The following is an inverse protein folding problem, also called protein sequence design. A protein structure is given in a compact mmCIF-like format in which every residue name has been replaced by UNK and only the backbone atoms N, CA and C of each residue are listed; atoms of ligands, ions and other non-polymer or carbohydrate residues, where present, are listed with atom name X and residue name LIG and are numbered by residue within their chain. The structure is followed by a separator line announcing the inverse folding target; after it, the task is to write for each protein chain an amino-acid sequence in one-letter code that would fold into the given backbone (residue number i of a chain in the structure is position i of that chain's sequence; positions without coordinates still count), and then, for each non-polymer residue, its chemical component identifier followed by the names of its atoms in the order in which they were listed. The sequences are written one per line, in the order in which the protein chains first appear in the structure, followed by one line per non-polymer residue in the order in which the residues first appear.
data_IF_670052350613
#
_entry.id   IF_670052350613
#
_cell.length_a   1.000
_cell.length_b   1.000
_cell.length_c   1.000
_cell.angle_alpha   90.00
_cell.angle_beta   90.00
_cell.angle_gamma   90.00
#
_symmetry.space_group_name_H-M   'P 1'
#
loop_
_entity.id
_entity.type
_entity.pdbx_description
1 polymer ?
#
# COMPACT_ATOMS: atom_id res chain seq x y z
N UNK A 1 -0.92 -2.15 9.69
CA UNK A 1 -0.84 -0.71 9.49
C UNK A 1 -2.73 -0.40 9.82
N UNK A 2 -3.20 1.03 10.19
CA UNK A 2 -4.32 1.79 9.86
C UNK A 2 -4.48 2.74 9.20
N UNK A 3 -5.00 2.96 8.18
CA UNK A 3 -5.18 4.33 7.48
C UNK A 3 -6.84 4.45 7.57
N UNK A 4 -7.20 5.68 7.69
CA UNK A 4 -8.92 5.69 8.01
C UNK A 4 -9.49 7.05 7.04
N UNK A 5 -8.57 7.91 6.23
CA UNK A 5 -8.76 8.25 5.08
C UNK A 5 -9.61 7.98 3.75
N UNK A 6 -9.65 8.68 2.86
CA UNK A 6 -10.06 7.96 1.45
C UNK A 6 -8.81 7.56 0.75
N UNK A 7 -9.63 6.65 -0.62
CA UNK A 7 -8.69 6.32 -1.13
C UNK A 7 -7.77 7.56 -2.38
N UNK A 8 -8.13 8.87 -2.44
CA UNK A 8 -7.39 9.62 -3.26
C UNK A 8 -5.90 9.91 -1.90
N UNK A 9 -6.66 10.24 -0.74
CA UNK A 9 -5.45 10.78 0.45
C UNK A 9 -4.73 9.42 0.52
N UNK A 10 -4.49 8.71 0.41
CA UNK A 10 -3.72 7.08 0.42
C UNK A 10 -3.17 6.82 -1.17
N UNK A 11 -3.64 7.76 -1.93
CA UNK A 11 -2.59 7.44 -3.43
C UNK A 11 -1.97 8.28 -3.39
N UNK A 12 -2.58 9.86 -3.11
CA UNK A 12 -1.21 10.30 -2.92
C UNK A 12 -0.36 10.42 -1.54
N UNK A 13 -0.31 9.39 -0.33
CA UNK A 13 0.98 8.99 -0.06
C UNK A 13 1.48 8.14 -0.78
N UNK A 14 1.08 6.90 -0.86
CA UNK A 14 1.76 5.87 -1.73
C UNK A 14 2.10 6.21 -2.99
N UNK A 15 1.81 7.45 -4.06
CA UNK A 15 2.43 8.10 -4.68
C UNK A 15 4.36 8.22 -4.22
N UNK A 16 3.90 9.31 -2.95
CA UNK A 16 4.93 9.30 -2.29
C UNK A 16 6.54 8.60 -2.24
N UNK A 17 6.34 7.33 -1.99
CA UNK A 17 7.04 6.39 -1.77
C UNK A 17 7.85 6.39 -3.02
N UNK A 18 7.43 6.64 -4.59
CA UNK A 18 8.15 6.87 -5.44
C UNK A 18 8.84 5.51 -5.88
N UNK A 19 7.86 4.21 -5.81
CA UNK A 19 7.54 3.01 -6.49
C UNK A 19 6.54 2.84 -7.46
N UNK A 20 6.63 2.51 -8.93
CA UNK A 20 6.31 2.81 -9.80
C UNK A 20 5.02 1.44 -9.18
N UNK A 21 3.74 1.74 -9.78
CA UNK A 21 2.89 0.37 -9.64
C UNK A 21 1.38 1.26 -10.56
N UNK A 22 0.64 0.15 -10.05
CA UNK A 22 -0.86 0.26 -10.50
C UNK A 22 -2.25 0.30 -9.25
N UNK A 23 -2.88 0.64 -9.22
CA UNK A 23 -4.28 0.46 -8.81
C UNK A 23 -5.09 -0.99 -8.73
N UNK A 24 -5.57 -1.56 -8.32
CA UNK A 24 -7.04 -2.44 -8.49
C UNK A 24 -7.63 -2.45 -7.88
N UNK A 25 -9.08 -2.21 -8.04
CA UNK A 25 -10.22 -2.30 -7.05
C UNK A 25 -10.90 -4.25 -6.82
N UNK A 26 -10.79 -4.47 -5.77
CA UNK A 26 -10.83 -5.72 -5.09
C UNK A 26 -12.47 -6.02 -4.39
N UNK A 27 -13.27 -4.81 -4.93
CA UNK A 27 -14.86 -4.84 -4.00
C UNK A 27 -14.64 -4.31 -2.89
N UNK A 28 -14.20 -5.36 -2.07
CA UNK A 28 -14.37 -4.90 -0.07
C UNK A 28 -12.79 -4.18 -0.29
N UNK A 29 -12.10 -4.24 -0.88
CA UNK A 29 -10.24 -3.61 -0.84
C UNK A 29 -10.28 -3.01 -1.90
N UNK A 30 -8.66 -1.98 -1.28
CA UNK A 30 -8.31 -1.13 -3.03
C UNK A 30 -6.66 -1.85 -2.28
N UNK A 31 -5.67 -2.51 -4.05
CA UNK A 31 -4.62 -2.86 -3.94
C UNK A 31 -3.97 -2.04 -5.07
N UNK A 32 -2.72 -2.00 -4.04
CA UNK A 32 -1.95 -1.26 -4.57
C UNK A 32 -1.09 -1.95 -5.12
N UNK A 33 -0.50 -2.49 -6.55
CA UNK A 33 0.96 -3.46 -6.90
C UNK A 33 1.90 -2.81 -7.54
N UNK A 34 3.28 -3.01 -7.14
CA UNK A 34 4.22 -2.64 -7.42
C UNK A 34 4.30 -3.03 -9.25
N UNK A 35 5.01 -2.64 -10.07
CA UNK A 35 5.24 -2.65 -11.27
C UNK A 35 6.97 -3.27 -11.73
N UNK A 36 7.06 -4.34 -10.48
CA UNK A 36 8.91 -4.76 -10.54
C UNK A 36 8.47 -6.17 -10.95
N UNK A 37 9.64 -6.13 -11.55
CA UNK A 37 9.44 -8.02 -12.33
C UNK A 37 9.95 -9.07 -11.32
N UNK A 38 10.66 -8.49 -10.01
CA UNK A 38 11.27 -8.61 -9.02
C UNK A 38 10.45 -9.25 -7.86
N UNK A 39 9.94 -8.70 -7.18
CA UNK A 39 8.96 -7.94 -6.34
C UNK A 39 7.58 -8.41 -6.45
N UNK A 40 6.86 -9.38 -5.50
CA UNK A 40 5.63 -9.50 -4.86
C UNK A 40 4.76 -9.00 -4.68
N UNK A 41 5.72 -7.67 -3.72
CA UNK A 41 5.10 -6.79 -2.81
C UNK A 41 3.68 -5.99 -3.54
N UNK A 42 2.61 -6.43 -2.26
CA UNK A 42 1.47 -5.12 -2.90
C UNK A 42 1.13 -4.96 -1.96
N UNK A 43 0.34 -3.67 -1.34
CA UNK A 43 -0.61 -2.93 -0.72
C UNK A 43 -1.83 -2.94 -1.01
N UNK A 44 -2.50 -3.66 0.31
CA UNK A 44 -4.07 -3.91 0.74
C UNK A 44 -4.88 -3.40 1.33
N UNK A 45 -5.89 -2.41 1.10
CA UNK A 45 -6.32 -1.74 2.17
C UNK A 45 -8.01 -2.05 2.10
N UNK A 46 -8.59 -1.74 3.55
CA UNK A 46 -9.66 -1.82 3.20
C UNK A 46 -10.35 -0.95 4.27
N UNK A 47 -11.23 0.28 3.34
CA UNK A 47 -12.20 1.26 3.47
C UNK A 47 -13.07 1.21 4.79
N UNK A 48 -13.67 0.12 5.09
CA UNK A 48 -14.97 0.01 6.06
C UNK A 48 -13.94 -0.12 7.27
N UNK A 49 -12.72 -0.95 7.95
CA UNK A 49 -12.02 -1.03 9.07
C UNK A 49 -10.87 0.00 8.78
N UNK A 50 -10.23 0.69 7.83
CA UNK A 50 -8.57 1.20 7.95
C UNK A 50 -7.95 0.35 7.51
N UNK A 51 -8.11 -1.07 7.78
CA UNK A 51 -6.80 -1.68 7.86
C UNK A 51 -6.07 -1.44 6.76
N UNK A 52 -4.78 -1.73 7.05
CA UNK A 52 -3.87 -1.26 5.93
C UNK A 52 -2.70 -2.38 5.95
N UNK A 53 -2.25 -2.91 4.89
CA UNK A 53 -1.06 -4.41 4.90
C UNK A 53 -0.46 -4.51 3.64
N UNK A 54 0.84 -4.13 4.23
CA UNK A 54 2.14 -4.53 3.19
C UNK A 54 1.97 -6.40 3.21
N UNK A 55 1.79 -6.87 1.72
CA UNK A 55 1.92 -8.57 1.58
C UNK A 55 3.13 -8.44 0.50
N UNK A 56 3.74 -9.87 0.49
CA UNK A 56 4.73 -9.84 0.10
C UNK A 56 5.66 -11.06 0.64
N UNK A 57 7.28 -10.85 0.31
CA UNK A 57 7.87 -11.36 0.76
C UNK A 57 8.57 -10.12 2.14
N UNK A 58 8.59 -10.78 3.29
CA UNK A 58 9.06 -10.17 4.61
C UNK A 58 10.61 -9.42 4.45
N UNK A 59 11.25 -10.12 3.74
CA UNK A 59 12.81 -9.71 4.04
C UNK A 59 12.73 -7.98 2.75
N UNK A 60 11.70 -8.25 1.60
CA UNK A 60 11.89 -7.28 0.38
C UNK A 60 11.03 -6.01 1.12
N UNK A 61 9.65 -6.28 1.97
CA UNK A 61 8.95 -5.12 1.96
C UNK A 61 9.55 -4.21 3.58
N UNK A 62 10.38 -4.54 4.52
CA UNK A 62 11.16 -4.25 5.45
C UNK A 62 11.18 -2.79 5.34
N UNK A 63 11.94 -1.96 4.11
CA UNK A 63 12.29 -0.64 4.00
C UNK A 63 10.85 -0.01 3.53
N UNK A 64 9.76 -0.54 2.33
CA UNK A 64 8.50 -0.11 2.00
C UNK A 64 7.60 0.37 3.57
N UNK A 65 7.47 -0.77 4.12
CA UNK A 65 6.86 -0.92 5.61
C UNK A 65 6.93 0.36 6.50
N UNK A 66 8.61 0.73 6.46
CA UNK A 66 9.16 1.53 7.80
C UNK A 66 8.50 3.05 6.44
N UNK A 67 8.88 3.32 5.71
CA UNK A 67 8.88 4.11 4.44
C UNK A 67 7.44 4.57 4.88
N UNK A 68 5.91 4.06 4.28
CA UNK A 68 4.96 3.50 4.69
C UNK A 68 4.45 4.07 6.16
N UNK A 69 4.71 3.44 6.94
CA UNK A 69 4.38 4.01 8.20
C UNK A 69 5.13 5.53 8.57
N UNK A 70 5.85 6.10 8.37
CA UNK A 70 6.37 7.47 8.24
C UNK A 70 5.31 8.71 7.45
N UNK A 71 4.90 7.79 6.63
CA UNK A 71 3.76 8.66 5.77
C UNK A 71 2.32 8.70 6.22
N UNK A 72 1.82 7.92 7.13
CA UNK A 72 0.89 7.47 7.67
C UNK A 72 0.09 8.50 8.68
N UNK A 73 -0.79 9.54 8.94
CA UNK A 73 -0.99 10.54 9.81
C UNK A 73 -1.83 9.91 11.22
#
# INVERSE_FOLDING_TARGET
MRFNGSLEELQALVAQLGQPGHWVHQGAFEMYVLDDEETNIRLNWWPRSGDLRLVGDPAQRLDLEAALKALLP
#
